data_IF_048438382748
#
_entry.id   IF_048438382748
#
_cell.length_a   1.000
_cell.length_b   1.000
_cell.length_c   1.000
_cell.angle_alpha   90.00
_cell.angle_beta   90.00
_cell.angle_gamma   90.00
#
_symmetry.space_group_name_H-M   'P 1'
#
loop_
_entity.id
_entity.type
_entity.pdbx_description
1 polymer ?
#
# COMPACT_ATOMS: atom_id res chain seq x y z
N UNK A 1 28.93 -15.54 -5.32
CA UNK A 1 28.12 -14.51 -4.96
C UNK A 1 28.71 -12.92 -4.55
N UNK A 2 28.35 -12.05 -4.99
CA UNK A 2 29.09 -10.70 -5.03
C UNK A 2 28.10 -10.19 -3.44
N UNK A 3 29.23 -9.66 -2.31
CA UNK A 3 28.23 -9.70 -1.32
C UNK A 3 27.74 -8.33 -1.20
N UNK A 4 27.71 -7.10 -1.69
CA UNK A 4 26.94 -6.84 -2.13
C UNK A 4 25.14 -7.00 -2.75
N UNK A 5 25.18 -7.75 -3.71
CA UNK A 5 24.07 -8.02 -4.52
C UNK A 5 23.24 -8.91 -2.98
N UNK A 6 23.90 -9.53 -2.48
CA UNK A 6 23.39 -10.39 -1.31
C UNK A 6 22.89 -9.39 -0.43
N UNK A 7 23.30 -8.63 0.26
CA UNK A 7 22.94 -7.02 0.71
C UNK A 7 21.20 -7.06 0.31
N UNK A 8 21.49 -6.46 -1.11
CA UNK A 8 20.43 -5.83 -2.12
C UNK A 8 19.56 -6.53 -1.95
N UNK A 9 19.66 -8.11 -2.08
CA UNK A 9 18.38 -8.96 -2.30
C UNK A 9 18.02 -9.05 -0.45
N UNK A 10 18.56 -9.08 0.45
CA UNK A 10 18.34 -9.07 1.82
C UNK A 10 17.53 -7.88 2.26
N UNK A 11 18.01 -6.50 1.75
CA UNK A 11 16.88 -5.37 1.48
C UNK A 11 15.18 -5.30 0.70
N UNK A 12 15.49 -5.58 -0.20
CA UNK A 12 14.31 -6.28 -1.24
C UNK A 12 13.58 -7.02 -0.23
N UNK A 13 14.33 -8.47 -0.06
CA UNK A 13 13.19 -9.16 1.07
C UNK A 13 12.68 -8.76 1.91
N UNK A 14 13.08 -7.78 2.73
CA UNK A 14 12.86 -7.04 4.36
C UNK A 14 11.90 -6.31 3.71
N UNK A 15 11.78 -5.46 2.46
CA UNK A 15 10.81 -4.32 1.82
C UNK A 15 9.67 -5.04 1.56
N UNK A 16 9.62 -6.40 0.57
CA UNK A 16 8.45 -7.62 0.57
C UNK A 16 7.81 -7.70 2.18
N UNK A 17 8.56 -8.02 3.03
CA UNK A 17 8.09 -8.78 3.83
C UNK A 17 7.20 -7.68 4.79
N UNK A 18 7.88 -6.23 4.97
CA UNK A 18 6.65 -5.44 5.91
C UNK A 18 5.45 -4.71 4.63
N UNK A 19 6.02 -4.49 3.02
CA UNK A 19 4.60 -4.76 2.47
C UNK A 19 3.66 -5.69 2.67
N UNK A 20 3.82 -7.13 2.54
CA UNK A 20 3.12 -8.19 2.65
C UNK A 20 2.53 -8.34 4.33
N UNK A 21 3.25 -7.87 5.46
CA UNK A 21 2.71 -7.65 6.58
C UNK A 21 1.83 -6.68 7.03
N UNK A 22 1.96 -5.95 6.00
CA UNK A 22 0.75 -4.69 6.22
C UNK A 22 -0.62 -5.14 5.79
N UNK A 23 -0.42 -5.83 4.97
CA UNK A 23 -2.19 -6.86 4.67
C UNK A 23 -2.82 -7.68 5.55
N UNK A 24 -4.01 -7.13 6.00
CA UNK A 24 -4.88 -8.24 7.03
C UNK A 24 -4.98 -9.70 6.23
N UNK A 25 -5.14 -9.40 5.20
CA UNK A 25 -5.27 -11.02 4.06
C UNK A 25 -4.13 -10.82 3.03
N UNK A 26 -4.35 -12.25 2.75
CA UNK A 26 -3.27 -12.51 1.87
C UNK A 26 -3.15 -12.22 1.04
N UNK A 27 -1.77 -11.67 0.16
CA UNK A 27 -1.67 -10.75 -1.24
C UNK A 27 -1.31 -11.57 -2.67
N UNK A 28 -1.93 -11.20 -3.46
CA UNK A 28 -1.65 -11.54 -4.81
C UNK A 28 -0.17 -10.95 -4.78
N UNK A 29 0.93 -12.28 -5.81
CA UNK A 29 1.87 -11.29 -6.81
C UNK A 29 1.87 -10.09 -7.13
N UNK A 30 0.98 -9.75 -8.30
CA UNK A 30 0.63 -8.65 -8.64
C UNK A 30 0.26 -7.16 -7.67
N UNK A 31 -0.06 -7.54 -6.48
CA UNK A 31 -0.60 -6.38 -5.74
C UNK A 31 0.23 -6.12 -4.59
N UNK A 32 1.69 -7.32 -4.31
CA UNK A 32 2.92 -6.69 -3.86
C UNK A 32 3.38 -6.09 -4.50
N UNK A 33 3.72 -6.08 -6.25
CA UNK A 33 4.44 -5.59 -7.04
C UNK A 33 3.81 -4.08 -7.38
N UNK A 34 2.50 -3.52 -7.43
CA UNK A 34 1.84 -2.42 -7.42
C UNK A 34 2.34 -1.69 -6.10
N UNK A 35 2.38 -2.30 -4.89
CA UNK A 35 2.88 -1.40 -3.46
C UNK A 35 4.39 -0.98 -3.36
N UNK A 36 4.87 -2.23 -3.92
CA UNK A 36 6.37 -1.67 -3.85
C UNK A 36 6.85 -0.80 -4.85
N UNK A 37 6.31 -0.77 -6.52
CA UNK A 37 6.07 0.16 -7.06
C UNK A 37 6.17 1.17 -6.54
N UNK A 38 4.92 1.85 -6.00
CA UNK A 38 4.40 2.73 -5.13
C UNK A 38 5.00 3.48 -4.40
N UNK A 39 5.44 2.53 -3.61
CA UNK A 39 6.41 3.12 -2.50
C UNK A 39 8.36 3.44 -2.44
N UNK A 40 8.60 2.32 -3.52
CA UNK A 40 9.63 1.98 -3.74
C UNK A 40 10.72 1.33 -4.79
N UNK A 41 9.74 2.03 -5.85
CA UNK A 41 9.48 2.18 -7.52
C UNK A 41 10.08 0.74 -8.03
N UNK A 42 10.43 0.73 -9.22
CA UNK A 42 10.77 -0.76 -10.28
C UNK A 42 11.06 -1.92 -8.99
N UNK A 43 10.84 -3.21 -9.41
CA UNK A 43 11.39 -4.19 -8.59
C UNK A 43 11.68 -5.02 -9.54
N UNK A 44 13.47 -5.31 -9.54
CA UNK A 44 14.30 -6.08 -10.89
C UNK A 44 14.47 -7.08 -9.96
N UNK A 45 13.87 -8.31 -9.69
CA UNK A 45 14.21 -9.80 -9.35
C UNK A 45 15.02 -9.99 -10.69
N UNK A 46 15.08 -9.90 -11.74
CA UNK A 46 15.97 -10.67 -12.51
C UNK A 46 17.49 -10.40 -12.11
N UNK A 47 17.57 -9.37 -11.39
CA UNK A 47 18.92 -9.20 -11.23
C UNK A 47 19.60 -10.20 -10.04
N UNK A 48 18.97 -10.79 -9.57
CA UNK A 48 18.91 -12.02 -7.93
C UNK A 48 18.76 -13.04 -8.71
N UNK A 49 18.45 -13.17 -9.92
CA UNK A 49 18.37 -14.54 -10.88
C UNK A 49 17.05 -15.17 -10.93
N UNK A 50 15.94 -14.47 -10.33
CA UNK A 50 15.16 -14.71 -10.85
C UNK A 50 14.14 -14.67 -11.76
N UNK A 51 13.87 -15.68 -12.34
CA UNK A 51 13.13 -15.49 -13.52
C UNK A 51 11.56 -15.00 -13.74
N UNK A 52 10.78 -14.82 -12.44
CA UNK A 52 9.67 -14.75 -11.95
C UNK A 52 9.73 -14.16 -10.69
N UNK A 53 8.63 -13.30 -10.59
CA UNK A 53 8.36 -12.48 -8.96
C UNK A 53 8.03 -13.44 -8.45
N UNK A 54 6.97 -14.84 -8.39
CA UNK A 54 6.73 -15.34 -7.86
C UNK A 54 7.68 -16.68 -7.28
N UNK A 55 8.48 -17.12 -8.22
CA UNK A 55 10.16 -18.00 -7.35
C UNK A 55 10.38 -16.80 -6.61
N UNK A 56 11.06 -15.52 -6.31
CA UNK A 56 11.62 -14.60 -5.59
C UNK A 56 10.67 -14.71 -4.31
N UNK A 57 8.78 -14.89 -4.26
CA UNK A 57 8.01 -15.21 -3.41
C UNK A 57 8.18 -16.37 -2.69
N UNK A 58 8.32 -17.45 -3.22
CA UNK A 58 8.37 -18.48 -2.99
C UNK A 58 9.15 -19.03 -2.16
N UNK A 59 10.92 -18.38 -2.64
CA UNK A 59 12.11 -18.61 -1.66
C UNK A 59 12.16 -17.97 -1.09
N UNK A 60 11.09 -16.70 -0.42
CA UNK A 60 11.05 -15.90 0.62
C UNK A 60 11.09 -16.89 2.27
N UNK A 61 11.87 -16.48 3.12
CA UNK A 61 12.17 -17.53 4.09
C UNK A 61 10.92 -17.08 5.30
N UNK A 62 10.41 -15.50 4.85
CA UNK A 62 9.22 -15.33 6.24
C UNK A 62 8.03 -15.02 5.67
N UNK A 63 8.28 -15.31 4.38
CA UNK A 63 6.64 -15.38 3.17
C UNK A 63 6.22 -17.03 3.25
N UNK A 64 5.21 -17.32 3.51
CA UNK A 64 4.42 -18.25 2.84
C UNK A 64 3.03 -18.46 1.87
N UNK A 65 2.86 -18.81 0.78
CA UNK A 65 1.82 -19.44 -0.62
C UNK A 65 0.59 -19.56 0.56
N UNK A 66 -0.56 -18.67 -0.03
CA UNK A 66 -1.99 -18.83 0.94
C UNK A 66 -3.04 -18.89 -0.05
N UNK A 67 -3.93 -18.88 0.08
CA UNK A 67 -4.98 -18.84 -1.15
C UNK A 67 -5.93 -17.70 -1.10
N UNK A 68 -6.12 -16.54 -1.54
CA UNK A 68 -6.73 -15.46 -1.35
C UNK A 68 -8.92 -15.54 -1.41
N UNK A 69 -9.49 -14.47 -1.09
CA UNK A 69 -10.55 -15.15 -1.12
C UNK A 69 -11.08 -15.30 -2.32
N UNK A 70 -10.59 -15.12 -3.91
CA UNK A 70 -10.88 -15.43 -4.82
C UNK A 70 -10.51 -16.59 -5.19
N UNK A 71 -9.99 -17.33 -4.50
CA UNK A 71 -9.12 -18.97 -4.67
C UNK A 71 -7.62 -18.56 -5.49
N UNK A 72 -7.55 -17.56 -5.88
CA UNK A 72 -6.17 -16.97 -6.15
C UNK A 72 -4.93 -17.21 -5.27
N UNK A 73 -3.36 -17.82 -6.16
CA UNK A 73 -2.59 -17.77 -5.36
C UNK A 73 -2.10 -16.41 -4.83
N UNK A 74 -1.70 -16.55 -3.53
CA UNK A 74 -1.35 -15.12 -2.50
C UNK A 74 -0.38 -15.54 -1.69
N UNK A 75 0.16 -14.65 -1.00
CA UNK A 75 1.36 -15.16 0.12
C UNK A 75 0.79 -14.06 1.19
N UNK A 76 1.28 -14.60 2.45
CA UNK A 76 1.05 -13.79 3.70
C UNK A 76 2.35 -14.19 4.16
N UNK A 77 2.65 -12.96 5.02
CA UNK A 77 3.53 -13.29 6.04
C UNK A 77 3.84 -13.95 7.63
N UNK A 78 4.97 -14.60 7.49
CA UNK A 78 5.07 -15.35 8.76
C UNK A 78 5.37 -14.42 10.27
N UNK A 79 4.46 -14.83 10.99
CA UNK A 79 3.95 -13.61 11.90
C UNK A 79 5.18 -14.70 13.05
N UNK A 80 6.09 -14.41 13.87
CA UNK A 80 6.65 -14.72 14.65
C UNK A 80 6.04 -14.82 15.95
N UNK A 81 6.30 -15.68 16.75
CA UNK A 81 5.13 -15.73 17.75
C UNK A 81 5.33 -14.82 18.97
N UNK A 82 6.62 -13.67 18.58
CA UNK A 82 7.17 -12.72 19.43
C UNK A 82 5.77 -12.06 19.72
N UNK A 83 4.90 -11.89 21.19
CA UNK A 83 3.89 -11.25 20.76
C UNK A 83 4.43 -9.39 20.72
N UNK A 84 5.51 -9.09 20.73
CA UNK A 84 5.77 -7.81 19.60
C UNK A 84 5.88 -7.81 18.63
N UNK A 85 5.73 -8.82 17.94
CA UNK A 85 5.73 -8.82 16.31
C UNK A 85 4.30 -8.74 16.06
N UNK A 86 3.67 -9.38 16.80
CA UNK A 86 2.23 -9.45 16.62
C UNK A 86 1.39 -8.02 16.75
N UNK A 87 1.99 -7.55 17.96
CA UNK A 87 1.54 -6.02 17.76
C UNK A 87 1.90 -4.74 16.93
N UNK A 88 3.22 -4.99 16.72
CA UNK A 88 3.86 -4.19 15.60
C UNK A 88 2.79 -4.25 14.38
N UNK A 89 2.64 -5.87 13.68
CA UNK A 89 1.76 -6.20 12.50
C UNK A 89 0.29 -5.32 13.03
N UNK A 90 -0.41 -6.00 14.03
CA UNK A 90 -1.81 -4.94 14.15
C UNK A 90 -1.93 -3.59 13.90
N UNK A 91 -0.71 -3.02 14.62
CA UNK A 91 -0.71 -0.87 14.51
C UNK A 91 -0.34 -1.25 12.88
N UNK A 92 0.84 -1.28 12.03
CA UNK A 92 0.62 -1.46 10.53
C UNK A 92 -0.71 -1.54 9.69
N UNK A 93 -1.12 -2.54 10.18
CA UNK A 93 -2.66 -2.60 9.31
C UNK A 93 -3.55 -2.04 9.79
N UNK A 94 -3.16 -1.23 10.57
CA UNK A 94 -4.58 -0.18 11.17
C UNK A 94 -4.39 1.26 10.55
N UNK A 95 -2.54 1.45 10.67
CA UNK A 95 -2.32 2.30 9.42
C UNK A 95 -2.75 2.38 8.35
N UNK A 96 -2.75 1.29 7.50
CA UNK A 96 -3.05 1.71 6.51
C UNK A 96 -4.53 1.41 6.35
N UNK A 97 -5.48 1.23 7.23
CA UNK A 97 -6.74 1.37 6.47
C UNK A 97 -7.38 3.04 7.04
N UNK A 98 -6.18 3.84 7.87
CA UNK A 98 -6.51 5.00 7.85
C UNK A 98 -6.25 5.90 6.55
N UNK A 99 -5.12 5.47 5.51
CA UNK A 99 -4.63 6.11 4.37
C UNK A 99 -5.84 5.63 3.46
N UNK A 100 -7.12 5.10 3.45
CA UNK A 100 -8.13 4.98 2.54
C UNK A 100 -8.77 5.34 2.59
N UNK A 101 -9.12 6.96 3.49
CA UNK A 101 -9.96 8.37 3.10
C UNK A 101 -9.55 9.43 2.48
N UNK A 102 -8.95 9.14 1.05
CA UNK A 102 -9.43 9.89 0.26
C UNK A 102 -9.44 9.72 -1.18
N UNK A 103 -9.95 9.91 -2.16
CA UNK A 103 -10.71 9.96 -3.66
C UNK A 103 -11.62 9.30 -3.45
N UNK A 104 -13.15 9.90 -3.04
CA UNK A 104 -14.28 9.83 -3.89
C UNK A 104 -14.88 10.56 -3.78
N UNK A 105 -14.80 11.77 -4.67
CA UNK A 105 -15.33 12.59 -5.66
C UNK A 105 -14.77 12.91 -6.95
N UNK A 106 -14.87 12.27 -7.83
CA UNK A 106 -14.85 12.38 -9.14
C UNK A 106 -16.28 12.78 -9.52
N UNK A 107 -17.23 13.94 -10.73
CA UNK A 107 -18.05 13.93 -10.99
C UNK A 107 -18.00 15.06 -12.10
N UNK A 108 -17.60 14.64 -13.42
CA UNK A 108 -17.58 14.96 -14.79
C UNK A 108 -19.27 15.36 -14.37
N UNK A 109 -19.24 16.78 -14.65
CA UNK A 109 -20.65 17.44 -15.42
C UNK A 109 -20.40 18.03 -16.92
N UNK A 110 -20.40 17.31 -17.49
CA UNK A 110 -21.13 17.78 -19.36
C UNK A 110 -22.49 17.42 -19.32
N UNK A 111 -22.79 18.75 -18.86
CA UNK A 111 -24.54 19.40 -19.81
C UNK A 111 -24.80 20.32 -18.86
N UNK A 112 -24.58 21.12 -20.21
CA UNK A 112 -25.46 21.88 -20.76
C UNK A 112 -26.44 23.39 -19.93
N UNK A 113 -26.57 24.70 -21.02
CA UNK A 113 -27.10 25.64 -20.10
C UNK A 113 -28.27 25.41 -19.40
N UNK A 114 -28.66 26.86 -19.03
CA UNK A 114 -29.34 26.96 -17.87
C UNK A 114 -29.49 27.75 -16.95
N UNK A 115 -29.30 29.32 -16.98
CA UNK A 115 -29.52 30.14 -15.86
C UNK A 115 -30.21 29.71 -14.75
N UNK A 116 -29.94 29.93 -13.35
CA UNK A 116 -30.51 29.80 -12.42
C UNK A 116 -29.76 30.13 -10.81
N UNK A 117 -30.11 31.65 -9.97
CA UNK A 117 -28.97 31.98 -8.75
C UNK A 117 -29.16 30.44 -7.97
N UNK A 118 -28.05 30.60 -7.14
CA UNK A 118 -27.53 29.56 -6.33
C UNK A 118 -26.41 29.94 -5.63
N UNK A 119 -26.25 30.56 -4.60
CA UNK A 119 -25.05 30.85 -4.09
C UNK A 119 -24.52 29.57 -3.43
N UNK A 120 -23.44 29.66 -4.16
CA UNK A 120 -22.42 28.56 -3.46
C UNK A 120 -21.62 29.06 -2.36
N UNK A 121 -21.74 28.62 -1.40
CA UNK A 121 -20.97 28.74 -0.32
C UNK A 121 -19.44 28.40 0.42
N UNK A 122 -18.77 27.83 -0.73
CA UNK A 122 -17.61 26.78 -0.72
C UNK A 122 -16.86 27.02 -1.70
N UNK A 123 -16.04 28.18 -1.61
CA UNK A 123 -14.63 28.38 -2.62
C UNK A 123 -14.15 27.83 -1.53
N UNK A 124 -12.79 26.98 -2.53
CA UNK A 124 -11.56 26.45 -2.06
C UNK A 124 -10.60 27.07 -1.30
N UNK A 125 -10.33 26.71 -0.04
CA UNK A 125 -8.75 26.78 0.38
C UNK A 125 -8.46 28.01 0.46
N UNK A 126 -8.79 28.92 1.46
CA UNK A 126 -7.74 29.84 2.25
C UNK A 126 -8.97 30.35 3.96
N UNK A 127 -8.23 29.87 5.21
CA UNK A 127 -8.57 30.46 6.62
C UNK A 127 -8.38 32.00 6.48
N UNK A 128 -9.63 32.10 6.64
CA UNK A 128 -10.05 33.86 6.92
C UNK A 128 -10.34 33.89 7.95
N UNK A 129 -8.86 34.27 8.94
CA UNK A 129 -9.05 34.48 10.60
C UNK A 129 -9.35 35.75 11.14
N UNK A 130 -10.35 36.16 10.87
CA UNK A 130 -10.35 37.90 11.22
C UNK A 130 -12.21 38.14 11.56
N UNK A 131 -12.67 37.35 12.02
CA UNK A 131 -13.80 37.33 12.47
C UNK A 131 -13.98 36.63 14.35
N UNK A 132 -13.47 36.80 14.91
CA UNK A 132 -13.33 36.23 15.69
C UNK A 132 -13.21 37.47 17.37
N UNK A 133 -12.65 38.44 16.45
CA UNK A 133 -12.10 39.72 17.61
C UNK A 133 -13.08 41.10 17.38
N UNK A 134 -14.45 40.98 17.20
CA UNK A 134 -15.31 42.12 17.66
C UNK A 134 -16.73 41.47 18.30
N UNK A 135 -16.66 41.13 19.49
CA UNK A 135 -17.91 40.58 20.42
C UNK A 135 -17.33 41.08 21.54
#
# INVERSE_FOLDING_TARGET
MNEALEAELRKTRLTIYAIVASFQEPSTSGKILREYREEYGGLTHEKFGYQHLEKLLDDHPQLFPAIDSQGRRAYKAKVSDNAASQALQFQIQRQKKKKKKSNRRGGYNRAAHGGGRGASIFTNGSLKIDSLLNA
#
